data_IF_854033774943
#
_entry.id   IF_854033774943
#
_cell.length_a   1.000
_cell.length_b   1.000
_cell.length_c   1.000
_cell.angle_alpha   90.00
_cell.angle_beta   90.00
_cell.angle_gamma   90.00
#
_symmetry.space_group_name_H-M   'P 1'
#
loop_
_entity.id
_entity.type
_entity.pdbx_description
1 polymer ?
#
# COMPACT_ATOMS: atom_id res chain seq x y z
N UNK A 1 17.39 1.50 23.56
CA UNK A 1 18.28 2.16 23.98
C UNK A 1 19.58 1.84 24.32
N UNK A 2 20.09 3.12 24.75
CA UNK A 2 22.17 2.98 24.58
C UNK A 2 22.32 2.46 25.44
N UNK A 3 23.43 1.97 25.43
CA UNK A 3 24.43 1.19 26.60
C UNK A 3 25.42 2.03 27.36
N UNK A 4 26.01 1.60 28.04
CA UNK A 4 26.27 3.30 29.39
C UNK A 4 27.45 3.81 28.73
N UNK A 5 27.93 2.89 27.43
CA UNK A 5 29.23 3.50 27.11
C UNK A 5 29.14 4.06 25.56
N UNK A 6 27.85 3.79 25.20
CA UNK A 6 27.81 4.95 24.20
C UNK A 6 27.63 4.21 22.47
N UNK A 7 28.24 2.79 22.67
CA UNK A 7 28.02 1.82 21.52
C UNK A 7 26.51 1.39 21.30
N UNK A 8 26.37 1.57 20.28
CA UNK A 8 25.20 1.22 19.71
C UNK A 8 24.99 -0.55 19.89
N UNK A 9 23.78 -0.83 20.70
CA UNK A 9 23.26 -1.95 20.83
C UNK A 9 22.58 -2.88 19.56
N UNK A 10 23.77 -3.32 19.13
CA UNK A 10 23.45 -4.38 18.24
C UNK A 10 22.88 -5.48 18.42
N UNK A 11 21.77 -5.63 18.19
CA UNK A 11 21.16 -6.78 18.54
C UNK A 11 20.96 -7.21 17.06
N UNK A 12 21.65 -8.33 16.89
CA UNK A 12 21.48 -9.19 15.29
C UNK A 12 20.27 -9.91 15.50
N UNK A 13 19.03 -9.81 14.84
CA UNK A 13 18.12 -11.20 14.73
C UNK A 13 18.68 -12.12 14.33
N UNK A 14 18.78 -12.67 15.83
CA UNK A 14 18.95 -14.57 15.40
C UNK A 14 17.77 -15.24 14.84
N UNK A 15 17.77 -16.48 14.12
CA UNK A 15 16.90 -17.41 13.91
C UNK A 15 16.54 -18.17 14.88
N UNK A 16 15.44 -19.06 14.88
CA UNK A 16 15.24 -20.02 16.24
C UNK A 16 16.44 -20.84 16.06
N UNK A 17 17.40 -21.08 15.69
CA UNK A 17 18.42 -21.82 16.36
C UNK A 17 19.49 -21.48 16.53
N UNK A 18 19.83 -20.12 16.81
CA UNK A 18 20.58 -19.14 17.58
C UNK A 18 21.36 -18.80 16.60
N UNK A 19 21.70 -18.69 15.53
CA UNK A 19 22.25 -18.51 14.59
C UNK A 19 22.08 -16.85 14.14
N UNK A 20 23.37 -16.20 13.73
CA UNK A 20 23.48 -14.27 13.77
C UNK A 20 22.66 -14.56 12.03
N UNK A 21 21.86 -14.09 11.89
CA UNK A 21 21.50 -13.77 10.80
C UNK A 21 22.56 -12.37 9.82
N UNK A 22 23.51 -13.33 9.18
CA UNK A 22 24.43 -12.42 8.56
C UNK A 22 23.64 -12.05 7.17
N UNK A 23 22.73 -10.43 6.95
CA UNK A 23 22.26 -9.95 5.87
C UNK A 23 23.52 -9.79 4.99
N UNK A 24 23.15 -10.57 3.97
CA UNK A 24 24.32 -10.35 2.69
C UNK A 24 24.18 -8.89 2.33
N UNK A 25 25.76 -8.38 2.35
CA UNK A 25 25.81 -7.01 2.14
C UNK A 25 25.03 -6.76 0.53
N UNK A 26 24.43 -6.35 -0.03
CA UNK A 26 23.66 -5.66 -1.29
C UNK A 26 24.91 -5.36 -2.17
N UNK A 27 25.34 -6.66 -3.31
CA UNK A 27 26.29 -6.25 -3.96
C UNK A 27 25.91 -4.24 -5.06
N UNK A 28 27.28 -3.76 -5.09
CA UNK A 28 26.82 -2.52 -6.10
C UNK A 28 26.79 -3.08 -7.09
N UNK A 29 24.90 -2.32 -7.38
CA UNK A 29 24.53 -2.32 -9.33
C UNK A 29 25.25 -1.17 -9.67
N UNK A 30 26.11 -2.11 -11.11
CA UNK A 30 27.02 -0.78 -11.47
C UNK A 30 25.54 -0.94 -13.30
N UNK A 31 25.19 0.59 -13.25
CA UNK A 31 24.55 0.78 -14.51
C UNK A 31 25.54 0.29 -15.87
N UNK A 32 25.06 0.20 -16.91
CA UNK A 32 25.62 0.24 -17.95
C UNK A 32 25.50 1.77 -18.42
N UNK A 33 26.52 2.26 -18.37
CA UNK A 33 26.29 3.44 -19.24
C UNK A 33 26.06 3.30 -20.67
N UNK A 34 24.68 3.24 -21.32
CA UNK A 34 24.55 3.64 -23.47
C UNK A 34 24.70 4.85 -23.83
N UNK A 35 25.61 4.48 -24.74
CA UNK A 35 26.23 6.08 -25.37
C UNK A 35 24.61 6.43 -26.27
N UNK A 36 24.17 7.70 -26.20
CA UNK A 36 23.24 8.01 -27.11
C UNK A 36 23.36 7.18 -29.01
N UNK A 37 22.89 6.53 -28.96
CA UNK A 37 23.26 6.50 -30.64
C UNK A 37 21.63 7.70 -31.11
N UNK A 38 21.59 8.11 -31.99
CA UNK A 38 20.90 8.98 -33.25
C UNK A 38 19.53 9.10 -32.89
N UNK A 39 18.72 10.02 -33.27
CA UNK A 39 17.34 10.16 -32.88
C UNK A 39 15.82 9.23 -34.26
N UNK A 40 15.26 8.73 -32.67
CA UNK A 40 14.97 7.74 -33.59
C UNK A 40 13.14 8.36 -33.85
N UNK A 41 12.64 8.85 -35.06
CA UNK A 41 11.26 9.23 -34.98
C UNK A 41 10.21 8.50 -34.28
N UNK A 42 9.39 9.11 -33.12
CA UNK A 42 7.91 8.17 -32.61
C UNK A 42 6.89 8.32 -33.96
N UNK A 43 6.26 7.15 -33.86
CA UNK A 43 4.86 7.03 -34.26
C UNK A 43 4.00 7.73 -33.70
N UNK A 44 2.45 8.25 -33.85
CA UNK A 44 2.06 9.03 -33.00
C UNK A 44 0.93 7.67 -31.87
N UNK A 45 0.65 7.94 -30.82
CA UNK A 45 0.45 7.28 -29.53
C UNK A 45 -1.05 6.97 -29.79
N UNK A 46 -0.56 5.52 -30.21
CA UNK A 46 -2.74 4.75 -29.91
C UNK A 46 -2.48 4.34 -28.51
N UNK A 47 -3.96 4.74 -28.04
CA UNK A 47 -4.08 4.32 -26.80
C UNK A 47 -4.38 2.64 -26.66
N UNK A 48 -2.94 2.07 -25.94
CA UNK A 48 -3.23 0.44 -25.06
C UNK A 48 -2.41 1.01 -23.58
N UNK A 49 -3.36 0.40 -22.68
CA UNK A 49 -3.02 -1.51 -22.23
C UNK A 49 -1.89 -1.27 -21.72
N UNK A 50 -2.09 -1.04 -20.38
CA UNK A 50 -0.88 -1.72 -19.48
C UNK A 50 -0.68 -3.21 -19.26
N UNK A 51 -0.08 -3.66 -19.96
CA UNK A 51 0.24 -5.46 -20.33
C UNK A 51 1.43 -5.32 -20.31
N UNK A 52 2.31 -6.16 -18.88
CA UNK A 52 3.91 -6.24 -18.46
C UNK A 52 3.84 -6.45 -17.04
N UNK A 53 3.38 -7.34 -16.61
CA UNK A 53 4.37 -8.27 -15.82
C UNK A 53 5.03 -9.14 -17.06
N UNK A 54 5.76 -9.42 -16.82
CA UNK A 54 7.31 -10.68 -18.00
C UNK A 54 7.06 -10.82 -19.29
N UNK A 55 7.82 -10.48 -19.49
CA UNK A 55 8.71 -10.78 -20.70
C UNK A 55 9.16 -12.06 -20.93
N UNK A 56 8.29 -12.82 -21.64
CA UNK A 56 8.94 -14.04 -21.70
C UNK A 56 9.70 -14.15 -23.49
N UNK A 57 11.26 -14.36 -23.33
CA UNK A 57 12.11 -14.31 -24.81
C UNK A 57 10.99 -14.66 -26.00
N UNK A 58 11.06 -14.48 -26.67
CA UNK A 58 10.66 -14.86 -28.25
C UNK A 58 10.99 -16.10 -28.99
N UNK A 59 12.01 -16.95 -28.04
CA UNK A 59 12.54 -18.08 -28.54
C UNK A 59 12.52 -19.20 -27.63
N UNK A 60 11.37 -19.69 -27.03
CA UNK A 60 11.07 -20.75 -26.21
C UNK A 60 10.85 -21.91 -27.55
N UNK A 61 11.85 -23.03 -27.42
CA UNK A 61 11.46 -24.64 -28.64
C UNK A 61 9.71 -25.04 -28.21
N UNK A 62 8.87 -24.70 -29.37
CA UNK A 62 7.62 -25.56 -29.24
C UNK A 62 7.62 -26.87 -28.72
N UNK A 63 7.04 -27.87 -27.71
CA UNK A 63 7.16 -28.88 -27.00
C UNK A 63 6.37 -29.31 -28.19
N UNK A 64 7.62 -30.84 -28.61
CA UNK A 64 6.50 -31.68 -29.72
C UNK A 64 5.38 -32.27 -29.49
N UNK A 65 4.70 -32.26 -30.39
CA UNK A 65 3.86 -33.01 -30.29
C UNK A 65 3.12 -34.43 -29.79
N UNK A 66 3.25 -34.79 -28.81
CA UNK A 66 3.44 -36.16 -28.54
C UNK A 66 3.12 -36.81 -26.85
N UNK A 67 3.56 -35.40 -26.12
CA UNK A 67 3.83 -35.90 -24.78
C UNK A 67 2.36 -35.85 -23.77
N UNK A 68 2.30 -37.25 -23.32
CA UNK A 68 1.01 -37.42 -22.10
C UNK A 68 1.00 -35.67 -21.19
N UNK A 69 -0.34 -35.24 -21.60
CA UNK A 69 -0.66 -34.36 -20.51
C UNK A 69 -0.66 -34.97 -19.12
N UNK A 70 -0.17 -35.07 -18.22
CA UNK A 70 -0.06 -35.73 -16.50
C UNK A 70 -0.78 -34.00 -16.06
N UNK A 71 -1.89 -34.50 -15.99
CA UNK A 71 -2.76 -33.91 -15.17
C UNK A 71 -2.55 -34.15 -13.43
N UNK A 72 -1.74 -33.03 -13.37
CA UNK A 72 -1.59 -32.88 -12.02
C UNK A 72 -3.11 -32.44 -11.06
N UNK A 73 -3.68 -33.78 -10.81
CA UNK A 73 -4.92 -33.25 -9.70
C UNK A 73 -4.39 -32.56 -8.29
N UNK A 74 -4.96 -31.00 -8.31
CA UNK A 74 -4.68 -30.61 -7.67
C UNK A 74 -5.04 -31.92 -5.82
N UNK A 75 -3.74 -31.51 -5.59
CA UNK A 75 -3.74 -31.98 -4.00
C UNK A 75 -4.75 -31.06 -3.33
N UNK A 76 -5.64 -31.26 -2.00
CA UNK A 76 -6.54 -30.49 -1.22
C UNK A 76 -5.28 -29.57 -0.88
N UNK A 77 -5.44 -28.20 -1.09
CA UNK A 77 -4.40 -27.54 -0.47
C UNK A 77 -4.78 -27.24 1.11
N UNK A 78 -4.13 -28.02 1.63
CA UNK A 78 -4.39 -27.77 3.51
C UNK A 78 -4.97 -26.30 3.88
N UNK A 79 -6.53 -26.13 3.99
CA UNK A 79 -6.90 -25.02 4.81
C UNK A 79 -5.51 -24.41 5.59
N UNK A 80 -5.29 -23.26 5.32
CA UNK A 80 -3.50 -21.88 5.63
C UNK A 80 -3.91 -21.60 7.03
N UNK A 81 -4.23 -22.74 8.36
CA UNK A 81 -3.83 -22.35 9.32
C UNK A 81 -2.95 -21.97 9.87
N UNK A 82 -2.37 -20.54 9.21
CA UNK A 82 -1.44 -19.37 9.92
C UNK A 82 -2.50 -18.78 10.84
N UNK A 83 -1.41 -18.57 12.17
CA UNK A 83 -2.31 -18.20 13.35
C UNK A 83 -2.79 -16.88 12.98
N UNK A 84 -3.93 -15.92 13.19
CA UNK A 84 -4.38 -15.15 12.97
C UNK A 84 -3.01 -14.08 13.71
N UNK A 85 -2.32 -13.69 13.55
CA UNK A 85 -1.22 -13.21 14.48
C UNK A 85 -2.08 -11.67 14.35
N UNK A 86 -2.51 -11.57 15.26
CA UNK A 86 -3.04 -9.97 15.96
C UNK A 86 -1.93 -8.47 15.73
N UNK A 87 -1.55 -8.66 15.02
CA UNK A 87 -0.52 -7.28 14.73
C UNK A 87 -0.81 -6.37 14.36
N UNK A 88 -2.57 -6.52 14.46
CA UNK A 88 -2.99 -4.92 14.61
C UNK A 88 -2.82 -4.35 16.08
N UNK A 89 -1.34 -3.61 15.96
CA UNK A 89 -1.44 -3.21 17.63
C UNK A 89 -2.66 -2.21 17.44
N UNK A 90 -3.57 -2.04 18.70
CA UNK A 90 -4.42 -1.21 19.09
C UNK A 90 -3.98 0.14 18.75
N UNK A 91 -4.38 0.51 17.86
CA UNK A 91 -4.04 2.19 17.91
C UNK A 91 -5.34 2.96 17.50
N UNK A 92 -5.35 4.22 18.36
CA UNK A 92 -6.72 4.96 18.75
C UNK A 92 -7.35 5.12 18.01
N UNK A 93 -7.56 4.62 16.83
CA UNK A 93 -8.89 4.64 15.47
C UNK A 93 -10.05 3.19 16.03
N UNK A 94 -11.23 4.06 16.08
CA UNK A 94 -12.45 2.77 16.28
C UNK A 94 -12.60 2.38 14.43
N UNK A 95 -12.20 1.01 14.32
CA UNK A 95 -13.01 0.97 13.53
C UNK A 95 -14.42 0.04 13.61
N UNK A 96 -15.51 0.53 12.64
CA UNK A 96 -16.65 -0.01 13.24
C UNK A 96 -17.51 -0.49 11.90
N UNK A 97 -18.82 -1.01 11.57
CA UNK A 97 -19.44 -1.96 10.79
C UNK A 97 -18.34 -2.43 9.78
N UNK A 98 -17.42 -2.90 9.66
CA UNK A 98 -16.42 -3.88 9.02
C UNK A 98 -16.40 -4.90 9.28
N UNK A 99 -16.16 -6.23 8.22
CA UNK A 99 -16.55 -7.88 8.77
C UNK A 99 -14.49 -7.68 9.65
N UNK A 100 -14.33 -8.92 9.94
CA UNK A 100 -13.22 -9.11 10.95
C UNK A 100 -11.65 -8.72 10.21
N UNK A 101 -12.28 -9.63 8.57
CA UNK A 101 -11.17 -9.54 7.73
C UNK A 101 -10.74 -7.74 6.91
N UNK A 102 -12.04 -6.90 6.72
CA UNK A 102 -12.09 -5.63 6.92
C UNK A 102 -11.00 -4.89 7.89
N UNK A 103 -11.07 -5.24 9.29
CA UNK A 103 -10.40 -4.78 10.06
C UNK A 103 -9.01 -5.33 10.25
N UNK A 104 -8.85 -6.30 10.33
CA UNK A 104 -7.68 -6.42 10.31
C UNK A 104 -6.92 -5.78 8.79
N UNK A 105 -7.32 -5.79 8.04
CA UNK A 105 -6.67 -5.40 6.56
C UNK A 105 -6.60 -3.86 6.51
N UNK A 106 -7.59 -3.07 7.19
CA UNK A 106 -7.56 -1.66 7.60
C UNK A 106 -6.76 -1.11 8.52
N UNK A 107 -6.27 -2.02 9.25
CA UNK A 107 -5.35 -2.00 10.95
C UNK A 107 -4.04 -2.09 10.29
N UNK A 108 -3.72 -3.10 9.20
CA UNK A 108 -2.38 -3.27 8.77
C UNK A 108 -1.73 -1.94 7.76
N UNK A 109 -2.89 -1.18 7.21
CA UNK A 109 -2.77 -0.22 6.64
C UNK A 109 -2.58 0.99 7.41
N UNK A 110 -3.16 1.30 8.35
CA UNK A 110 -3.22 2.35 9.57
C UNK A 110 -1.81 2.23 10.13
N UNK A 111 -1.64 0.93 10.22
CA UNK A 111 -0.33 0.66 11.13
C UNK A 111 0.45 1.28 10.37
N UNK A 112 0.87 0.94 9.06
CA UNK A 112 2.17 1.60 7.90
C UNK A 112 1.84 3.23 7.89
N UNK A 113 0.78 3.56 7.77
CA UNK A 113 0.61 4.79 7.39
C UNK A 113 0.99 5.72 8.60
N UNK A 114 0.48 5.64 9.55
CA UNK A 114 0.96 6.17 10.73
C UNK A 114 2.34 5.83 11.73
N UNK A 115 2.61 5.24 11.30
CA UNK A 115 4.26 4.44 11.91
C UNK A 115 5.56 4.93 11.46
N UNK A 116 4.99 4.58 10.22
CA UNK A 116 6.04 4.66 8.99
C UNK A 116 6.10 5.72 7.97
N UNK A 117 4.77 6.16 7.37
CA UNK A 117 4.25 7.39 6.36
C UNK A 117 4.48 8.75 6.75
N UNK A 118 3.77 9.11 7.48
CA UNK A 118 2.83 10.08 8.34
C UNK A 118 4.54 10.92 9.46
N UNK A 119 5.63 11.25 8.72
CA UNK A 119 6.31 11.89 8.93
C UNK A 119 6.53 13.36 8.86
N UNK A 120 7.85 14.21 9.08
CA UNK A 120 7.75 15.52 8.77
C UNK A 120 7.10 16.78 9.39
N UNK A 121 7.33 18.17 9.14
CA UNK A 121 6.96 19.19 9.70
C UNK A 121 6.04 20.19 9.19
N UNK A 122 5.60 19.89 8.07
CA UNK A 122 4.82 20.63 7.09
C UNK A 122 2.95 20.67 7.79
N UNK A 123 2.27 21.39 8.18
CA UNK A 123 0.83 21.63 8.40
C UNK A 123 -0.08 20.36 8.22
N UNK A 124 -0.12 19.95 7.24
CA UNK A 124 -0.96 18.77 6.83
C UNK A 124 -0.08 17.61 7.55
N UNK A 125 1.05 17.30 7.16
CA UNK A 125 1.78 16.16 8.47
C UNK A 125 1.42 16.06 9.51
N UNK A 126 1.63 17.19 10.61
CA UNK A 126 1.46 17.87 11.88
C UNK A 126 0.21 17.25 12.18
N UNK A 127 -0.89 17.37 11.44
CA UNK A 127 -2.17 17.57 11.22
C UNK A 127 -2.48 16.00 11.50
N UNK A 128 -2.26 15.62 10.05
CA UNK A 128 -2.00 13.73 10.08
C UNK A 128 -1.61 12.69 11.21
N UNK A 129 -0.46 13.56 12.01
CA UNK A 129 0.57 12.67 13.10
C UNK A 129 -0.74 12.79 14.13
N UNK A 130 -1.03 14.09 14.58
CA UNK A 130 -2.32 14.28 15.62
C UNK A 130 -3.49 13.54 15.16
N UNK A 131 -3.99 12.88 14.01
CA UNK A 131 -5.06 12.03 13.71
C UNK A 131 -4.54 10.40 14.13
N UNK A 132 -3.10 9.94 13.84
CA UNK A 132 -2.89 9.03 14.30
C UNK A 132 -2.59 9.15 15.55
N UNK A 133 -2.31 9.95 16.53
CA UNK A 133 -2.28 9.95 17.60
C UNK A 133 -3.33 10.32 18.65
N UNK A 134 -4.27 10.66 18.17
CA UNK A 134 -5.60 11.38 18.92
C UNK A 134 -6.74 10.12 18.81
N UNK A 135 -6.89 9.05 17.39
CA UNK A 135 -7.58 8.60 17.06
C UNK A 135 -8.60 9.42 15.94
N UNK A 136 -9.63 8.12 15.16
CA UNK A 136 -10.58 8.84 14.07
C UNK A 136 -11.31 7.43 14.03
N UNK A 137 -12.44 7.46 13.58
CA UNK A 137 -12.97 6.48 13.42
C UNK A 137 -13.56 6.26 12.05
N UNK A 138 -13.25 5.26 11.25
CA UNK A 138 -13.42 4.43 10.00
C UNK A 138 -14.43 3.31 10.21
N UNK A 139 -15.61 4.05 9.34
CA UNK A 139 -16.95 3.06 9.32
C UNK A 139 -16.41 2.31 7.83
N UNK A 140 -17.18 1.00 7.53
CA UNK A 140 -17.58 0.37 6.54
C UNK A 140 -18.64 0.53 6.35
N UNK A 141 -19.05 1.43 4.87
CA UNK A 141 -20.06 1.77 4.42
C UNK A 141 -21.02 0.57 3.70
N UNK A 142 -22.37 0.97 3.29
CA UNK A 142 -22.94 0.25 2.37
C UNK A 142 -23.12 0.99 1.01
N UNK A 143 -23.63 0.01 -0.04
CA UNK A 143 -23.39 0.26 -1.19
C UNK A 143 -24.47 1.78 -1.55
N UNK A 144 -25.90 2.18 -0.90
CA UNK A 144 -26.34 2.95 -1.38
C UNK A 144 -25.53 4.38 -0.89
N UNK A 145 -25.01 4.48 -0.06
CA UNK A 145 -24.08 5.59 0.63
C UNK A 145 -22.72 5.93 -0.34
N UNK A 146 -22.40 4.78 -0.57
CA UNK A 146 -21.04 4.95 -1.52
C UNK A 146 -21.51 4.98 -3.13
N UNK A 147 -23.05 5.83 -2.99
CA UNK A 147 -22.97 6.04 -5.01
C UNK A 147 -22.75 7.83 -4.85
N UNK A 148 -21.72 7.90 -5.39
CA UNK A 148 -21.24 9.33 -5.24
C UNK A 148 -22.48 10.34 -6.39
N UNK A 149 -21.91 11.29 -6.53
CA UNK A 149 -22.93 12.33 -7.68
C UNK A 149 -23.20 11.32 -8.84
N UNK A 150 -23.76 11.46 -9.56
CA UNK A 150 -23.62 10.98 -11.02
C UNK A 150 -23.83 9.54 -11.17
N UNK A 151 -23.73 8.63 -10.08
CA UNK A 151 -24.44 7.37 -9.92
C UNK A 151 -23.00 7.12 -9.86
N UNK A 152 -21.62 7.40 -9.43
CA UNK A 152 -20.49 6.54 -9.47
C UNK A 152 -19.97 5.99 -8.25
N UNK A 153 -19.70 5.28 -8.25
CA UNK A 153 -19.34 4.07 -6.96
C UNK A 153 -18.18 5.11 -6.53
N UNK A 154 -17.93 4.92 -4.87
CA UNK A 154 -16.97 5.61 -4.44
C UNK A 154 -16.24 4.72 -3.77
N UNK A 155 -14.88 5.10 -3.63
CA UNK A 155 -13.99 4.38 -2.97
C UNK A 155 -14.17 4.38 -1.43
N UNK A 156 -13.80 5.82 -1.03
CA UNK A 156 -14.02 6.36 -0.02
C UNK A 156 -14.47 7.66 0.38
N UNK A 157 -15.19 8.39 1.52
CA UNK A 157 -15.23 9.74 1.33
C UNK A 157 -14.88 9.88 3.20
N UNK A 158 -15.01 11.06 3.11
CA UNK A 158 -14.93 11.64 4.68
C UNK A 158 -16.28 12.58 5.05
N UNK A 159 -16.70 12.41 5.95
CA UNK A 159 -18.18 13.22 6.49
C UNK A 159 -17.67 14.20 6.82
N UNK A 160 -17.86 15.49 5.73
CA UNK A 160 -17.21 17.11 6.73
C UNK A 160 -19.10 17.48 6.27
N UNK A 161 -19.41 18.78 7.43
CA UNK A 161 -18.48 19.31 8.09
C UNK A 161 -17.95 18.59 9.24
N UNK A 162 -17.04 18.93 10.09
CA UNK A 162 -16.74 17.91 11.62
C UNK A 162 -16.71 16.79 11.94
N UNK A 163 -16.85 16.06 10.83
CA UNK A 163 -16.95 14.67 11.08
C UNK A 163 -15.26 13.67 11.32
N UNK A 164 -14.67 13.69 12.19
CA UNK A 164 -13.55 12.66 12.45
C UNK A 164 -13.79 10.87 12.07
N UNK A 165 -14.35 11.05 11.20
CA UNK A 165 -15.46 9.85 10.41
C UNK A 165 -14.69 9.60 8.57
N UNK A 166 -14.26 8.57 8.61
CA UNK A 166 -13.93 8.23 7.16
C UNK A 166 -14.67 7.21 6.95
N UNK A 167 -15.46 6.97 5.76
CA UNK A 167 -16.34 5.98 5.01
C UNK A 167 -15.67 5.14 4.38
N UNK A 168 -15.24 3.95 4.99
CA UNK A 168 -14.80 2.50 3.32
C UNK A 168 -15.98 2.58 2.75
N UNK A 169 -16.08 2.32 1.24
CA UNK A 169 -16.99 1.49 0.90
C UNK A 169 -16.50 0.29 0.18
N UNK A 170 -17.45 -0.64 -0.01
CA UNK A 170 -16.87 -2.04 -0.66
C UNK A 170 -16.13 -1.77 -1.78
N UNK A 171 -16.11 -0.87 -2.31
CA UNK A 171 -15.39 -0.79 -3.94
C UNK A 171 -13.59 -0.91 -3.22
N UNK A 172 -13.26 0.14 -2.31
CA UNK A 172 -11.85 0.51 -1.90
C UNK A 172 -11.68 -0.96 -1.67
N UNK A 173 -12.53 -2.10 -1.52
CA UNK A 173 -11.41 -3.59 -0.99
C UNK A 173 -11.48 -4.22 -2.27
N UNK A 174 -12.16 -3.93 -3.16
CA UNK A 174 -12.54 -4.88 -4.25
C UNK A 174 -12.00 -4.27 -5.34
N UNK A 175 -12.60 -2.76 -6.00
CA UNK A 175 -12.34 -2.33 -7.03
C UNK A 175 -11.23 -1.66 -7.45
N UNK A 176 -10.06 -2.45 -8.59
CA UNK A 176 -8.69 -2.05 -8.26
C UNK A 176 -8.52 -0.42 -8.95
N UNK A 177 -9.58 0.28 -9.58
CA UNK A 177 -9.69 1.54 -9.78
C UNK A 177 -9.79 2.45 -8.32
N UNK A 178 -9.48 1.96 -7.66
CA UNK A 178 -9.70 2.77 -6.30
C UNK A 178 -8.07 2.53 -5.82
N UNK A 179 -7.51 2.03 -6.35
CA UNK A 179 -6.01 2.24 -5.75
C UNK A 179 -5.72 1.16 -4.68
N UNK A 180 -4.49 1.13 -3.93
CA UNK A 180 -4.36 0.19 -2.68
C UNK A 180 -5.45 0.63 -1.52
N UNK A 181 -5.83 0.19 -0.75
CA UNK A 181 -6.47 0.87 0.15
C UNK A 181 -5.51 1.64 1.13
N UNK A 182 -4.53 1.54 1.65
CA UNK A 182 -3.36 2.26 2.28
C UNK A 182 -3.57 3.89 1.90
N UNK A 183 -3.73 4.00 0.40
CA UNK A 183 -3.80 5.10 -0.23
C UNK A 183 -5.02 5.81 0.07
N UNK A 184 -6.62 5.22 -0.34
CA UNK A 184 -7.07 5.97 -0.08
C UNK A 184 -7.85 6.42 1.31
N UNK A 185 -7.16 5.62 2.40
CA UNK A 185 -7.02 5.93 3.67
C UNK A 185 -6.22 7.58 3.51
N UNK A 186 -5.03 7.82 3.12
CA UNK A 186 -4.25 8.58 3.47
C UNK A 186 -4.78 9.78 2.68
N UNK A 187 -5.50 9.46 1.63
CA UNK A 187 -6.55 10.39 0.61
C UNK A 187 -7.42 11.35 1.85
N UNK A 188 -8.68 10.53 2.19
CA UNK A 188 -9.43 10.81 3.55
C UNK A 188 -8.96 11.07 4.68
N UNK A 189 -7.97 10.83 5.03
CA UNK A 189 -7.13 11.71 6.38
C UNK A 189 -6.73 13.06 6.03
N UNK A 190 -6.38 13.34 4.51
CA UNK A 190 -6.02 14.79 4.34
C UNK A 190 -7.07 15.74 4.25
N UNK A 191 -8.68 14.79 4.21
CA UNK A 191 -9.82 15.89 3.67
C UNK A 191 -10.18 16.26 5.38
N UNK A 192 -9.61 15.14 6.39
CA UNK A 192 -9.68 15.93 7.83
C UNK A 192 -9.04 17.02 8.32
N UNK A 193 -7.84 17.01 7.60
CA UNK A 193 -6.70 18.02 7.84
C UNK A 193 -7.22 19.66 7.06
N UNK A 194 -8.83 19.50 6.31
CA UNK A 194 -9.15 20.68 5.85
C UNK A 194 -8.24 20.92 4.59
N UNK A 195 -8.00 19.39 3.95
CA UNK A 195 -7.56 19.62 2.61
C UNK A 195 -9.01 19.58 1.88
N UNK A 196 -9.27 20.76 0.78
CA UNK A 196 -11.03 20.56 0.34
C UNK A 196 -10.62 19.93 -1.32
N UNK A 197 -9.56 20.15 -1.60
CA UNK A 197 -9.27 19.91 -2.87
C UNK A 197 -8.68 18.51 -3.65
N UNK A 198 -8.91 17.88 -4.51
CA UNK A 198 -8.61 16.39 -4.88
C UNK A 198 -7.34 16.57 -5.20
N UNK A 199 -7.02 17.20 -6.15
CA UNK A 199 -5.89 17.58 -6.61
C UNK A 199 -4.45 17.36 -5.21
N UNK A 200 -4.82 18.17 -4.18
CA UNK A 200 -3.95 18.48 -3.33
C UNK A 200 -4.04 16.84 -2.38
N UNK A 201 -5.24 16.29 -2.39
CA UNK A 201 -5.09 14.80 -1.56
C UNK A 201 -4.69 14.13 -2.71
N UNK A 202 -4.56 13.81 -3.85
CA UNK A 202 -3.84 13.19 -4.42
C UNK A 202 -2.51 13.05 -4.27
N UNK A 203 -2.24 14.37 -4.11
CA UNK A 203 -0.67 14.95 -4.12
C UNK A 203 0.24 14.20 -3.04
N UNK A 204 -0.78 14.30 -2.02
CA UNK A 204 -0.34 13.56 -0.60
C UNK A 204 -0.16 12.34 -0.63
N UNK A 205 -1.12 11.33 -0.92
CA UNK A 205 -1.24 10.23 -1.56
C UNK A 205 -0.04 9.86 -2.29
N UNK A 206 0.04 10.36 -3.38
CA UNK A 206 1.27 9.89 -4.31
C UNK A 206 2.72 10.12 -3.70
N UNK A 207 2.55 11.14 -3.01
CA UNK A 207 4.32 11.42 -2.18
C UNK A 207 4.34 10.03 -1.03
N UNK A 208 3.53 9.86 -0.41
CA UNK A 208 3.36 9.32 0.50
C UNK A 208 3.74 7.37 0.18
N UNK A 209 3.43 6.95 -1.02
CA UNK A 209 3.17 5.64 -1.53
C UNK A 209 4.21 5.61 -2.99
N UNK A 210 4.77 6.66 -3.75
CA UNK A 210 4.99 5.76 -4.38
C UNK A 210 6.52 6.29 -4.45
N UNK A 211 7.28 6.93 -3.62
CA UNK A 211 8.85 7.14 -3.81
C UNK A 211 9.44 6.85 -2.04
N UNK A 212 10.11 5.89 -2.27
CA UNK A 212 10.94 5.04 -1.14
C UNK A 212 11.81 6.52 -1.17
N UNK A 213 12.19 6.81 0.36
CA UNK A 213 12.75 8.48 0.31
C UNK A 213 12.09 9.64 -0.17
N UNK A 214 10.70 9.35 -0.94
CA UNK A 214 10.18 10.33 -1.20
C UNK A 214 10.39 11.86 -0.28
N UNK A 215 10.28 13.21 -0.44
CA UNK A 215 10.54 14.27 -0.15
C UNK A 215 9.09 14.45 0.34
N UNK A 216 8.98 15.74 1.38
CA UNK A 216 7.20 15.68 1.75
C UNK A 216 6.43 15.58 1.17
N UNK A 217 5.60 15.58 1.49
CA UNK A 217 3.96 16.08 0.92
C UNK A 217 4.06 18.01 1.16
N UNK A 218 3.50 18.34 -0.09
CA UNK A 218 3.91 19.48 -0.17
C UNK A 218 2.80 20.23 0.94
#
# INVERSE_FOLDING_TARGET
MMGATGEPSGYYPMDSNGLAVQSELPAPCVCPVVQPQAPMICPPLGYGGCEGCDAIPPNAPLPAPGDPIIDPSPSPIPPRTDPVITWAQPGPWNIIGCTPQQIAEIGRHLSDVCHRRVGGNTPLRRCLQNLCRNGFTIRCGSGAECIGKKGIPRCAYTVVPGGNEIVLCPDAFTNPQCGCLGKTIVHEMAHQCGVVDEPGAMRCEWYMYHAPGAPPCP
#
